data_IF_334117828988
#
_entry.id   IF_334117828988
#
_cell.length_a   1.000
_cell.length_b   1.000
_cell.length_c   1.000
_cell.angle_alpha   90.00
_cell.angle_beta   90.00
_cell.angle_gamma   90.00
#
_symmetry.space_group_name_H-M   'P 1'
#
loop_
_entity.id
_entity.type
_entity.pdbx_description
1 polymer ?
#
# COMPACT_ATOMS: atom_id res chain seq x y z
N UNK A 1 1.99 1.84 19.44
CA UNK A 1 1.88 1.16 18.05
C UNK A 1 2.71 1.47 16.51
N UNK A 2 3.58 1.39 16.16
CA UNK A 2 3.79 1.71 14.92
C UNK A 2 2.89 2.04 13.65
N UNK A 3 2.37 2.80 13.94
CA UNK A 3 1.60 2.99 12.49
C UNK A 3 2.54 3.43 11.46
N UNK A 4 2.59 2.81 10.24
CA UNK A 4 3.26 3.70 8.80
C UNK A 4 3.36 5.13 9.45
N UNK A 5 4.49 5.71 8.84
CA UNK A 5 4.28 7.12 9.14
C UNK A 5 4.86 7.89 7.86
N UNK A 6 5.08 6.97 6.87
CA UNK A 6 5.10 7.21 5.69
C UNK A 6 5.53 6.31 4.76
N UNK A 7 5.11 6.38 3.32
CA UNK A 7 5.61 5.47 2.21
C UNK A 7 6.82 5.10 2.54
N UNK A 8 8.25 5.36 2.04
CA UNK A 8 9.58 5.06 3.05
C UNK A 8 9.45 3.72 4.31
N UNK A 9 8.57 4.22 5.35
CA UNK A 9 8.25 3.42 6.86
C UNK A 9 8.00 1.94 5.59
N UNK A 10 6.85 2.30 4.95
CA UNK A 10 5.85 0.72 4.70
C UNK A 10 6.59 0.05 3.68
N UNK A 11 7.79 0.64 2.70
CA UNK A 11 8.88 0.26 1.73
C UNK A 11 9.89 -0.57 2.80
N UNK A 12 10.32 -0.11 3.58
CA UNK A 12 11.72 -0.58 4.53
C UNK A 12 10.94 -1.94 5.29
N UNK A 13 9.68 -1.64 6.12
CA UNK A 13 8.59 -2.82 6.74
C UNK A 13 9.02 -3.53 5.31
N UNK A 14 8.03 -3.33 4.19
CA UNK A 14 7.93 -4.67 3.25
C UNK A 14 9.58 -5.50 2.44
N UNK A 15 10.66 -4.57 2.35
CA UNK A 15 12.19 -4.86 2.10
C UNK A 15 12.44 -6.37 3.48
N UNK A 16 12.34 -5.89 4.59
CA UNK A 16 12.42 -6.78 5.34
C UNK A 16 11.89 -7.96 5.74
N UNK A 17 10.33 -8.34 5.52
CA UNK A 17 8.85 -8.41 5.88
C UNK A 17 8.51 -9.79 4.39
N UNK A 18 9.13 -9.21 3.04
CA UNK A 18 8.51 -10.03 2.14
C UNK A 18 8.73 -11.20 1.76
N UNK A 19 8.33 -12.52 1.72
CA UNK A 19 8.54 -13.62 1.73
C UNK A 19 9.46 -14.05 0.11
N UNK A 20 9.37 -13.28 -0.34
CA UNK A 20 9.44 -13.37 -1.89
C UNK A 20 10.48 -12.34 -2.48
N UNK A 21 11.46 -13.07 -2.23
CA UNK A 21 13.37 -12.31 -2.54
C UNK A 21 13.30 -11.61 -3.84
N UNK A 22 12.27 -11.93 -5.12
CA UNK A 22 11.96 -11.28 -6.23
C UNK A 22 11.16 -10.01 -6.23
N UNK A 23 10.67 -9.63 -5.28
CA UNK A 23 9.60 -8.30 -4.81
C UNK A 23 10.63 -7.63 -4.31
N UNK A 24 11.39 -8.03 -3.08
CA UNK A 24 12.45 -7.14 -2.57
C UNK A 24 13.33 -6.86 -3.46
N UNK A 25 13.83 -7.54 -4.12
CA UNK A 25 14.78 -6.96 -5.25
C UNK A 25 14.05 -6.16 -5.94
N UNK A 26 12.79 -6.12 -6.67
CA UNK A 26 12.08 -4.91 -7.43
C UNK A 26 11.80 -3.49 -6.38
N UNK A 27 11.77 -3.66 -5.35
CA UNK A 27 11.84 -3.12 -4.35
C UNK A 27 13.25 -2.12 -4.15
N UNK A 28 13.99 -2.74 -4.48
CA UNK A 28 15.39 -1.89 -4.47
C UNK A 28 15.83 -1.33 -6.09
N UNK A 29 15.52 -2.17 -6.94
CA UNK A 29 16.30 -2.18 -8.01
C UNK A 29 15.27 -1.51 -9.27
N UNK A 30 14.14 -2.03 -8.96
CA UNK A 30 12.91 -1.08 -10.02
C UNK A 30 12.48 0.15 -9.97
N UNK A 31 10.92 0.09 -10.08
CA UNK A 31 10.21 1.15 -9.92
C UNK A 31 8.86 0.76 -8.64
N UNK A 32 9.11 1.80 -7.76
CA UNK A 32 7.67 2.03 -6.90
C UNK A 32 6.60 2.73 -7.06
N UNK A 33 5.26 1.92 -7.18
CA UNK A 33 4.25 3.21 -7.14
C UNK A 33 3.06 2.88 -6.32
N UNK A 34 3.26 3.89 -5.27
CA UNK A 34 1.63 3.54 -4.24
C UNK A 34 0.31 4.05 -5.16
N UNK A 35 -0.40 3.25 -4.25
CA UNK A 35 -1.65 3.15 -5.05
C UNK A 35 -2.91 4.02 -3.66
N UNK A 36 -2.26 3.64 -3.01
CA UNK A 36 -2.47 3.98 -1.70
C UNK A 36 -3.59 2.95 -0.94
N UNK A 37 -4.85 3.58 -0.03
CA UNK A 37 -5.58 2.68 1.36
C UNK A 37 -6.47 1.88 0.46
N UNK A 38 -6.81 1.00 0.73
CA UNK A 38 -7.92 0.33 0.28
C UNK A 38 -8.77 -0.35 1.69
N UNK A 39 -10.24 -0.29 1.30
CA UNK A 39 -11.18 -1.43 2.33
C UNK A 39 -12.14 -1.60 1.83
N UNK A 40 -12.23 -2.76 1.36
CA UNK A 40 -11.91 -3.76 2.67
C UNK A 40 -10.57 -4.30 1.25
N UNK A 41 -9.56 -5.22 1.79
CA UNK A 41 -8.23 -5.64 0.83
C UNK A 41 -8.80 -6.76 0.35
N UNK A 42 -9.71 -7.36 -0.43
CA UNK A 42 -9.73 -8.95 -1.14
C UNK A 42 -9.03 -9.71 -0.85
N UNK A 43 -9.18 -10.75 -0.67
CA UNK A 43 -10.28 -11.74 -0.38
C UNK A 43 -10.19 -11.45 1.23
N UNK A 44 -9.95 -10.66 1.99
CA UNK A 44 -9.78 -10.26 3.47
C UNK A 44 -10.69 -8.86 3.51
N UNK A 45 -11.37 -9.13 4.79
CA UNK A 45 -12.45 -7.69 5.23
C UNK A 45 -11.15 -6.75 5.81
N UNK A 46 -10.12 -6.83 5.53
CA UNK A 46 -9.32 -5.73 6.32
C UNK A 46 -8.60 -4.52 6.01
N UNK A 47 -8.90 -3.38 6.08
CA UNK A 47 -7.64 -2.57 5.49
C UNK A 47 -6.49 -2.90 5.35
N UNK A 48 -6.11 -2.04 4.54
CA UNK A 48 -4.41 -1.98 3.84
C UNK A 48 -3.81 -0.93 2.78
N UNK A 49 -3.35 -0.82 2.16
CA UNK A 49 -2.11 -0.49 1.34
C UNK A 49 -2.16 -1.42 0.11
N UNK A 50 -1.94 -0.77 -1.26
CA UNK A 50 -1.70 -1.31 -2.18
C UNK A 50 -0.10 -0.65 -2.78
N UNK A 51 0.61 -1.41 -3.29
CA UNK A 51 1.39 -0.64 -3.94
C UNK A 51 1.92 -1.63 -5.68
N UNK A 52 2.38 -1.32 -6.33
CA UNK A 52 2.84 -1.66 -7.57
C UNK A 52 4.53 -1.65 -7.41
N UNK A 53 4.54 -2.92 -7.79
CA UNK A 53 6.35 -2.92 -7.95
C UNK A 53 6.23 -3.53 -9.46
N UNK A 54 7.07 -2.92 -9.95
CA UNK A 54 7.59 -2.90 -11.22
C UNK A 54 9.72 -2.98 -11.05
N UNK A 55 9.76 -4.51 -11.94
CA UNK A 55 10.80 -5.00 -11.41
C UNK A 55 11.70 -4.19 -12.92
N UNK A 56 12.91 -4.10 -12.73
CA UNK A 56 14.04 -3.88 -13.74
C UNK A 56 13.74 -4.38 -15.26
N UNK A 57 13.42 -5.40 -15.06
CA UNK A 57 13.09 -6.27 -16.77
C UNK A 57 11.51 -6.15 -16.93
N UNK A 58 10.84 -4.64 -16.46
CA UNK A 58 9.14 -4.89 -16.61
C UNK A 58 8.04 -5.64 -16.24
N UNK A 59 8.80 -6.56 -15.13
CA UNK A 59 7.83 -7.24 -14.17
C UNK A 59 6.87 -6.29 -13.78
N UNK A 60 5.37 -6.35 -13.37
CA UNK A 60 4.43 -5.89 -12.34
C UNK A 60 3.91 -6.84 -11.60
N UNK A 61 4.05 -6.62 -10.26
CA UNK A 61 3.23 -7.49 -9.10
C UNK A 61 3.07 -6.21 -7.98
N UNK A 62 1.47 -6.37 -8.25
CA UNK A 62 0.66 -5.67 -6.94
C UNK A 62 0.77 -6.45 -5.61
N UNK A 63 1.43 -5.43 -4.70
CA UNK A 63 1.81 -6.02 -3.08
C UNK A 63 1.24 -5.28 -1.66
N UNK A 64 0.10 -6.08 -1.82
CA UNK A 64 -1.06 -5.69 -0.81
C UNK A 64 -0.37 -6.00 0.97
N UNK A 65 -0.14 -4.92 1.99
CA UNK A 65 -0.25 -4.80 3.00
C UNK A 65 -1.55 -4.40 3.57
N UNK A 66 -1.96 -5.32 4.66
CA UNK A 66 -3.10 -6.09 4.75
C UNK A 66 -2.97 -5.51 6.41
N UNK A 67 -3.42 -4.11 7.05
CA UNK A 67 -3.61 -3.95 8.52
C UNK A 67 -4.58 -4.96 9.25
N UNK A 68 -4.06 -5.79 9.94
CA UNK A 68 -5.08 -6.53 11.07
C UNK A 68 -4.81 -6.50 12.34
N UNK A 69 -5.73 -5.94 13.41
CA UNK A 69 -5.41 -5.87 14.61
C UNK A 69 -3.39 -4.85 15.61
N UNK A 70 -3.03 -5.99 15.43
CA UNK A 70 -1.96 -5.66 16.03
C UNK A 70 -0.53 -6.38 14.76
N UNK A 71 -1.32 -6.32 13.84
CA UNK A 71 0.22 -7.33 12.74
C UNK A 71 -0.52 -6.64 11.51
N UNK A 72 0.72 -7.10 10.50
CA UNK A 72 0.57 -6.52 9.13
C UNK A 72 0.88 -8.00 8.59
N UNK A 73 0.26 -7.84 7.43
CA UNK A 73 0.13 -9.44 6.35
C UNK A 73 0.70 -8.88 4.86
N UNK A 74 1.36 -9.59 3.97
CA UNK A 74 1.62 -9.46 2.70
C UNK A 74 0.98 -10.31 1.89
N UNK A 75 0.30 -10.04 0.97
CA UNK A 75 -0.30 -10.62 -0.04
C UNK A 75 0.34 -10.24 -1.39
N UNK A 76 -0.08 -10.60 -2.80
CA UNK A 76 0.76 -10.84 -4.13
C UNK A 76 -0.62 -10.34 -4.72
N UNK A 77 -1.37 -9.51 -4.77
CA UNK A 77 -2.62 -9.73 -5.96
C UNK A 77 -2.21 -10.18 -7.09
N UNK A 78 -3.48 -10.54 -7.92
CA UNK A 78 -3.42 -10.86 -9.20
C UNK A 78 -3.68 -9.47 -9.91
N UNK A 79 -5.00 -8.55 -9.20
CA UNK A 79 -5.53 -7.58 -10.04
C UNK A 79 -5.76 -6.85 -8.84
N UNK A 80 -6.01 -4.99 -9.41
CA UNK A 80 -6.28 -4.08 -8.36
C UNK A 80 -7.13 -3.89 -7.97
N UNK A 81 -8.25 -4.41 -7.16
CA UNK A 81 -9.82 -4.40 -6.27
C UNK A 81 -9.77 -2.74 -6.30
N UNK A 82 -9.86 -1.81 -7.32
CA UNK A 82 -10.24 -0.27 -7.08
C UNK A 82 -11.70 0.06 -6.52
N UNK A 83 -12.51 -0.75 -7.00
CA UNK A 83 -14.00 -0.28 -6.50
C UNK A 83 -13.57 -0.06 -4.67
N UNK A 84 -12.40 -0.48 -4.14
CA UNK A 84 -12.60 -0.51 -2.65
C UNK A 84 -11.26 0.18 -2.58
N UNK A 85 -10.68 1.21 -3.33
CA UNK A 85 -9.82 2.02 -2.99
C UNK A 85 -10.16 3.21 -2.39
N UNK A 86 -9.86 3.77 -1.21
CA UNK A 86 -10.31 4.60 -0.14
C UNK A 86 -9.60 6.48 -0.58
N UNK A 87 -9.55 6.77 -1.93
CA UNK A 87 -9.29 7.64 -2.65
C UNK A 87 -8.62 8.99 -1.45
N UNK A 88 -9.12 9.86 -2.29
CA UNK A 88 -8.30 10.97 -1.56
C UNK A 88 -9.26 11.40 0.21
N UNK A 89 -10.08 10.46 0.41
CA UNK A 89 -11.16 10.18 1.41
C UNK A 89 -10.31 10.20 2.63
N UNK A 90 -10.80 11.20 3.91
CA UNK A 90 -9.87 11.32 4.74
C UNK A 90 -11.13 9.82 5.45
N UNK A 91 -10.05 9.19 5.54
CA UNK A 91 -10.66 7.66 6.55
C UNK A 91 -11.46 8.02 7.42
N UNK A 92 -12.58 7.61 8.06
CA UNK A 92 -13.91 8.64 9.03
C UNK A 92 -12.88 8.67 10.69
N UNK A 93 -12.56 10.09 10.80
CA UNK A 93 -12.71 10.49 11.91
C UNK A 93 -11.63 9.29 13.47
N UNK A 94 -10.35 9.34 12.99
CA UNK A 94 -10.23 8.11 14.37
C UNK A 94 -8.31 8.97 14.06
N UNK A 95 -8.13 10.20 14.22
CA UNK A 95 -6.68 10.41 14.57
C UNK A 95 -6.55 11.65 13.81
N UNK A 96 -6.44 12.92 15.54
CA UNK A 96 -6.44 14.10 15.29
C UNK A 96 -5.91 14.59 13.99
N UNK A 97 -6.71 15.50 13.80
CA UNK A 97 -6.13 16.42 12.01
C UNK A 97 -4.67 17.13 11.81
N UNK A 98 -4.07 16.76 12.96
CA UNK A 98 -2.56 17.35 13.02
C UNK A 98 -1.52 16.48 11.35
N UNK A 99 -1.93 15.46 10.62
CA UNK A 99 -0.67 14.53 10.20
C UNK A 99 -0.93 14.55 8.72
N UNK A 100 -0.50 15.10 8.16
CA UNK A 100 -0.54 15.50 6.28
C UNK A 100 0.06 14.29 5.96
N UNK A 101 0.32 13.74 6.29
CA UNK A 101 1.54 12.63 6.32
C UNK A 101 0.69 11.29 6.06
N UNK A 102 0.04 11.08 6.91
CA UNK A 102 -1.17 10.35 6.92
C UNK A 102 -2.02 9.88 5.61
N UNK A 103 -2.53 10.99 5.53
CA UNK A 103 -3.36 11.76 3.89
C UNK A 103 -2.76 11.34 2.68
N UNK A 104 -1.07 11.24 2.80
CA UNK A 104 -0.43 11.25 1.47
C UNK A 104 -0.52 9.67 1.27
N UNK A 105 -0.50 8.56 2.49
CA UNK A 105 -0.51 7.81 2.17
C UNK A 105 -1.70 6.68 2.00
N UNK A 106 -3.12 7.31 2.50
CA UNK A 106 -4.31 7.08 1.57
C UNK A 106 -4.44 7.33 0.04
N UNK A 107 -3.91 8.19 -0.33
CA UNK A 107 -3.96 8.64 -1.69
C UNK A 107 -3.27 8.38 -2.53
N UNK A 108 -2.53 7.61 -2.67
CA UNK A 108 -1.21 6.91 -3.57
C UNK A 108 -0.65 8.55 -4.13
N UNK A 109 0.20 8.18 -5.30
CA UNK A 109 1.24 9.04 -6.18
C UNK A 109 0.39 9.65 -6.77
N UNK A 110 -0.63 9.23 -7.37
CA UNK A 110 -1.33 9.57 -8.69
C UNK A 110 -3.18 9.25 -8.21
N UNK A 111 -3.43 9.87 -7.39
CA UNK A 111 -4.90 9.92 -6.96
C UNK A 111 -5.82 10.31 -7.69
N UNK A 112 -5.53 11.04 -9.13
CA UNK A 112 -6.53 11.36 -10.53
C UNK A 112 -7.02 10.69 -11.41
N UNK A 113 -5.35 9.91 -11.59
CA UNK A 113 -5.64 8.79 -12.70
C UNK A 113 -6.18 7.19 -12.21
N UNK A 114 -6.38 7.36 -10.25
CA UNK A 114 -7.41 6.55 -9.47
C UNK A 114 -8.93 6.22 -10.16
N UNK A 115 -8.94 7.47 -9.57
CA UNK A 115 -10.50 7.78 -9.65
C UNK A 115 -10.87 7.28 -10.93
N UNK A 116 -11.75 6.06 -11.05
CA UNK A 116 -12.59 5.82 -12.16
C UNK A 116 -14.05 5.68 -11.88
#
# INVERSE_FOLDING_TARGET
>A
MNHFQSRTHLILWLENNCPRKAIVRALYEGTVEFYGGFNPVPPTEHPGWIIRVTSVHGKIRYVAVIAYRDHYGIRILRDVPWGCWCGTYKWPVCYNNDNKFRQQLFSGDHPEEYKS
#
